data_IF_619457059405
#
_entry.id   IF_619457059405
#
_cell.length_a   1.000
_cell.length_b   1.000
_cell.length_c   1.000
_cell.angle_alpha   90.00
_cell.angle_beta   90.00
_cell.angle_gamma   90.00
#
_symmetry.space_group_name_H-M   'P 1'
#
loop_
_entity.id
_entity.type
_entity.pdbx_description
1 polymer ?
#
# COMPACT_ATOMS: atom_id res chain seq x y z
N UNK A 1 17.41 -54.65 11.95
CA UNK A 1 16.59 -54.22 10.79
C UNK A 1 16.97 -52.91 10.20
N UNK A 2 17.38 -52.44 9.81
CA UNK A 2 17.86 -51.27 9.13
C UNK A 2 17.27 -50.78 7.81
N UNK A 3 16.31 -49.97 7.37
CA UNK A 3 15.96 -49.53 6.16
C UNK A 3 16.43 -47.90 6.03
N UNK A 4 16.98 -47.45 5.13
CA UNK A 4 16.99 -46.24 4.95
C UNK A 4 16.97 -45.65 3.93
N UNK A 5 16.52 -44.53 4.41
CA UNK A 5 16.47 -43.42 3.26
C UNK A 5 16.06 -42.95 1.95
N UNK A 6 15.55 -42.61 1.28
CA UNK A 6 16.12 -40.92 1.18
C UNK A 6 16.38 -39.93 1.25
N UNK A 7 16.66 -38.94 1.90
CA UNK A 7 16.80 -37.50 1.90
C UNK A 7 16.87 -37.01 0.16
N UNK A 8 15.78 -35.89 -0.18
CA UNK A 8 15.71 -35.37 -0.98
C UNK A 8 16.22 -33.92 -0.80
N UNK A 9 17.42 -34.19 -2.07
CA UNK A 9 18.54 -32.73 -2.06
C UNK A 9 17.83 -32.25 -3.00
N UNK A 10 17.48 -30.87 -3.05
CA UNK A 10 17.01 -29.72 -3.92
C UNK A 10 18.51 -28.73 -4.01
N UNK A 11 19.21 -29.53 -4.94
CA UNK A 11 20.19 -28.65 -5.56
C UNK A 11 20.02 -27.35 -6.25
N UNK A 12 19.62 -26.12 -5.46
CA UNK A 12 19.55 -24.96 -6.04
C UNK A 12 20.81 -24.41 -7.31
N UNK A 13 20.54 -24.63 -8.83
CA UNK A 13 21.81 -24.41 -9.44
C UNK A 13 22.15 -23.37 -9.28
N UNK A 14 23.33 -23.10 -9.24
CA UNK A 14 24.34 -21.96 -9.47
C UNK A 14 23.98 -21.34 -10.73
N UNK A 15 23.47 -20.25 -10.59
CA UNK A 15 23.05 -19.37 -11.35
C UNK A 15 23.61 -18.45 -11.27
N UNK A 16 24.86 -17.41 -12.09
CA UNK A 16 25.25 -16.05 -12.11
C UNK A 16 24.21 -15.19 -11.61
N UNK A 17 24.37 -14.37 -10.77
CA UNK A 17 23.50 -13.29 -10.71
C UNK A 17 23.84 -12.56 -11.86
N UNK A 18 22.22 -12.43 -12.35
CA UNK A 18 22.53 -11.53 -13.72
C UNK A 18 22.09 -9.89 -13.24
N UNK A 19 23.27 -9.08 -14.01
CA UNK A 19 23.54 -8.25 -13.49
C UNK A 19 21.94 -7.12 -13.49
N UNK A 20 21.55 -6.79 -12.14
CA UNK A 20 20.58 -5.51 -11.96
C UNK A 20 20.94 -5.11 -13.14
N UNK A 21 19.59 -4.76 -14.06
CA UNK A 21 18.86 -3.86 -14.71
C UNK A 21 18.83 -2.32 -14.03
N UNK A 22 19.44 -0.94 -15.20
CA UNK A 22 19.86 0.03 -14.56
C UNK A 22 18.36 0.73 -13.65
N UNK A 23 18.76 0.65 -12.66
CA UNK A 23 17.68 1.67 -11.81
C UNK A 23 17.30 3.18 -12.64
N UNK A 24 16.51 3.55 -13.01
CA UNK A 24 15.32 4.53 -13.58
C UNK A 24 14.28 4.82 -12.70
N UNK A 25 14.95 6.13 -11.68
CA UNK A 25 14.17 6.43 -10.46
C UNK A 25 13.37 7.91 -11.55
N UNK A 26 12.31 7.13 -11.54
CA UNK A 26 11.15 8.97 -12.71
C UNK A 26 11.29 9.32 -11.17
N UNK A 27 12.25 10.88 -11.51
CA UNK A 27 11.05 11.90 -10.58
C UNK A 27 9.99 12.60 -11.39
N UNK A 28 9.36 12.40 -11.07
CA UNK A 28 7.96 13.62 -10.97
C UNK A 28 8.30 14.67 -10.74
N UNK A 29 9.03 15.50 -11.71
CA UNK A 29 9.52 17.07 -11.11
C UNK A 29 7.85 17.02 -12.41
N UNK A 30 6.82 17.99 -11.23
CA UNK A 30 5.61 18.95 -11.94
C UNK A 30 6.51 19.86 -12.63
N UNK A 31 6.90 20.25 -13.53
CA UNK A 31 6.95 21.61 -13.87
C UNK A 31 5.98 22.52 -15.31
N UNK A 32 4.69 22.57 -15.16
CA UNK A 32 3.84 23.60 -15.85
C UNK A 32 4.27 24.78 -15.36
N UNK A 33 5.24 25.18 -16.98
CA UNK A 33 4.64 26.49 -17.81
C UNK A 33 4.97 26.62 -18.89
N UNK A 34 4.38 26.90 -20.12
CA UNK A 34 4.12 27.08 -21.18
C UNK A 34 4.93 28.34 -21.83
N UNK A 35 5.19 28.31 -23.09
CA UNK A 35 4.71 28.45 -24.33
C UNK A 35 5.99 28.85 -26.13
N UNK A 36 5.68 28.39 -26.84
CA UNK A 36 5.93 27.60 -27.69
C UNK A 36 7.02 28.49 -29.23
N UNK A 37 7.65 27.82 -29.69
CA UNK A 37 8.01 28.77 -31.57
C UNK A 37 7.89 26.99 -32.39
N UNK A 38 7.34 27.34 -33.72
CA UNK A 38 6.81 26.74 -34.74
C UNK A 38 8.11 26.41 -35.51
N UNK A 39 8.54 25.27 -36.33
CA UNK A 39 9.55 24.52 -37.42
C UNK A 39 10.00 25.44 -38.07
N UNK A 40 10.95 24.78 -39.76
CA UNK A 40 11.07 23.78 -39.90
C UNK A 40 12.59 23.16 -40.34
N UNK A 41 12.81 22.05 -40.73
CA UNK A 41 14.32 21.26 -41.29
C UNK A 41 14.81 21.54 -42.75
N UNK A 42 16.35 21.59 -42.76
CA UNK A 42 16.47 20.63 -43.79
C UNK A 42 17.44 19.83 -43.35
N UNK A 43 17.59 19.07 -44.81
CA UNK A 43 18.36 17.70 -44.56
C UNK A 43 19.98 17.64 -45.17
N UNK A 44 20.85 16.67 -44.63
CA UNK A 44 21.68 16.19 -45.52
C UNK A 44 23.19 16.20 -44.72
N UNK A 45 24.26 15.06 -45.51
CA UNK A 45 25.57 14.73 -45.50
C UNK A 45 26.57 14.38 -44.59
N UNK A 46 26.70 13.12 -43.77
CA UNK A 46 28.28 12.48 -44.16
C UNK A 46 29.60 13.04 -43.66
N UNK A 47 29.79 12.02 -42.37
CA UNK A 47 31.12 11.85 -42.14
C UNK A 47 32.12 12.62 -42.05
N UNK A 48 32.57 12.92 -40.97
CA UNK A 48 33.84 12.82 -40.61
C UNK A 48 34.33 12.70 -38.96
N UNK A 49 35.15 11.37 -38.72
CA UNK A 49 35.48 11.47 -36.73
C UNK A 49 36.28 12.21 -36.21
N UNK A 50 36.10 12.69 -35.45
CA UNK A 50 36.98 14.00 -34.05
C UNK A 50 36.97 12.74 -32.84
N UNK A 51 37.96 11.91 -32.90
CA UNK A 51 38.13 11.32 -31.13
C UNK A 51 38.26 12.57 -30.05
N UNK A 52 37.69 12.81 -29.54
CA UNK A 52 37.51 13.10 -27.94
C UNK A 52 37.32 12.34 -26.67
N UNK A 53 38.63 12.22 -26.35
CA UNK A 53 38.54 11.94 -24.77
C UNK A 53 37.76 12.45 -24.16
N UNK A 54 36.39 12.10 -23.71
CA UNK A 54 35.82 12.84 -23.10
C UNK A 54 35.93 11.91 -21.24
N UNK A 55 36.39 12.06 -20.59
CA UNK A 55 36.64 12.60 -18.99
C UNK A 55 35.43 11.90 -18.72
N UNK A 56 36.04 10.54 -17.71
CA UNK A 56 34.82 10.25 -16.78
C UNK A 56 33.83 10.84 -16.01
N UNK A 57 32.50 11.37 -16.40
CA UNK A 57 31.65 11.73 -15.48
C UNK A 57 30.95 10.67 -14.28
N UNK A 58 31.92 9.69 -13.78
CA UNK A 58 31.68 8.83 -12.76
C UNK A 58 31.12 9.26 -11.65
N UNK A 59 30.21 10.30 -11.49
CA UNK A 59 30.02 10.94 -9.94
C UNK A 59 28.68 10.97 -9.92
N UNK A 60 27.95 10.91 -10.70
CA UNK A 60 26.02 11.15 -10.06
C UNK A 60 25.20 10.48 -10.10
N UNK A 61 25.48 9.19 -11.28
CA UNK A 61 24.78 7.90 -11.12
C UNK A 61 25.00 7.14 -10.05
N UNK A 62 26.17 7.23 -9.23
CA UNK A 62 26.19 6.07 -7.97
C UNK A 62 24.99 6.82 -6.82
N UNK A 63 25.19 8.43 -6.44
CA UNK A 63 24.47 9.23 -5.23
C UNK A 63 23.00 8.84 -5.97
N UNK A 64 22.64 9.06 -6.67
CA UNK A 64 21.13 9.00 -7.05
C UNK A 64 20.46 7.45 -6.59
N UNK A 65 21.49 6.87 -7.58
CA UNK A 65 20.71 5.11 -7.09
C UNK A 65 20.60 4.37 -5.58
N UNK A 66 21.61 4.83 -5.18
CA UNK A 66 21.85 5.20 -3.47
C UNK A 66 21.03 5.81 -2.79
N UNK A 67 20.47 7.05 -3.56
CA UNK A 67 19.07 8.07 -2.31
C UNK A 67 17.86 7.07 -2.90
N UNK A 68 17.60 6.68 -4.39
CA UNK A 68 16.16 5.94 -4.63
C UNK A 68 15.99 4.71 -3.68
N UNK A 69 16.87 3.86 -3.75
CA UNK A 69 17.26 2.55 -2.87
C UNK A 69 16.64 2.96 -1.37
N UNK A 70 17.36 4.21 -0.88
CA UNK A 70 17.26 4.76 0.78
C UNK A 70 15.66 4.99 0.66
N UNK A 71 15.53 5.94 -0.48
CA UNK A 71 13.64 6.13 -0.11
C UNK A 71 12.72 4.83 -0.09
N UNK A 72 12.97 3.91 -0.72
CA UNK A 72 12.10 3.07 -1.31
C UNK A 72 12.50 1.68 0.57
N UNK A 73 13.31 2.23 1.14
CA UNK A 73 13.66 1.20 2.46
C UNK A 73 12.85 2.24 3.35
N UNK A 74 13.07 3.46 3.09
CA UNK A 74 12.00 4.38 3.80
C UNK A 74 10.82 4.62 3.97
N UNK A 75 10.70 4.02 3.11
CA UNK A 75 8.44 4.38 2.61
C UNK A 75 8.31 2.80 3.27
N UNK A 76 9.36 1.32 3.18
CA UNK A 76 9.02 0.55 3.80
C UNK A 76 8.65 0.80 4.97
N UNK A 77 9.69 1.42 5.99
CA UNK A 77 10.03 1.65 7.76
C UNK A 77 8.67 2.29 8.05
N UNK A 78 8.50 3.44 7.20
CA UNK A 78 7.51 4.34 7.51
C UNK A 78 6.33 3.66 7.62
N UNK A 79 5.69 2.82 6.27
CA UNK A 79 4.83 1.67 6.83
C UNK A 79 4.78 1.07 8.00
N UNK A 80 5.80 0.07 8.23
CA UNK A 80 5.63 -0.45 9.40
C UNK A 80 5.64 -0.04 10.56
N UNK A 81 5.92 1.22 10.89
CA UNK A 81 5.53 2.13 11.88
C UNK A 81 4.01 2.50 11.97
N UNK A 82 3.56 2.78 10.66
CA UNK A 82 2.21 3.34 10.61
C UNK A 82 1.13 1.76 11.05
N UNK A 83 1.60 1.10 10.29
CA UNK A 83 0.51 0.01 10.41
C UNK A 83 0.91 -0.85 12.46
N UNK A 84 2.28 -0.66 12.87
CA UNK A 84 2.42 -0.51 14.49
C UNK A 84 1.82 0.11 15.24
N UNK A 85 1.52 1.92 14.52
CA UNK A 85 0.78 2.70 15.52
C UNK A 85 -0.34 2.07 14.83
N UNK A 86 -1.26 1.82 14.12
CA UNK A 86 -2.65 1.45 13.84
C UNK A 86 -2.95 0.20 14.37
N UNK A 87 -2.11 -0.28 15.35
CA UNK A 87 -2.59 -2.52 16.06
C UNK A 87 -2.60 -2.75 14.63
N UNK A 88 -2.55 -2.28 12.94
CA UNK A 88 -2.53 -3.59 11.99
C UNK A 88 -1.32 -4.51 11.77
N UNK A 89 -1.15 -5.77 11.75
CA UNK A 89 -0.67 -7.11 11.62
C UNK A 89 0.62 -6.38 10.18
N UNK A 90 1.91 -6.64 10.23
CA UNK A 90 2.79 -6.21 9.20
C UNK A 90 2.80 -8.03 8.48
N UNK A 91 1.62 -7.77 7.23
CA UNK A 91 1.70 -8.42 6.32
C UNK A 91 2.05 -7.89 5.09
N UNK A 92 2.14 -8.76 4.15
CA UNK A 92 2.34 -8.00 2.47
C UNK A 92 1.16 -6.87 2.22
N UNK A 93 0.41 -7.65 2.09
CA UNK A 93 -0.98 -7.06 1.81
C UNK A 93 -1.18 -5.84 2.85
N UNK A 94 -0.98 -5.99 4.31
CA UNK A 94 -1.48 -4.40 5.08
C UNK A 94 -0.42 -3.31 4.54
N UNK A 95 1.18 -4.14 4.29
CA UNK A 95 2.06 -3.14 4.23
C UNK A 95 1.70 -2.58 2.79
N UNK A 96 1.22 -2.59 1.63
CA UNK A 96 0.79 -2.76 0.20
C UNK A 96 -0.64 -1.58 0.34
N UNK A 97 -1.38 -1.92 1.25
CA UNK A 97 -2.50 -1.34 1.34
C UNK A 97 -2.25 0.27 2.25
N UNK A 98 -1.39 0.48 3.08
CA UNK A 98 -0.80 1.01 4.01
C UNK A 98 0.18 2.29 2.98
N UNK A 99 1.37 1.74 2.03
CA UNK A 99 1.63 2.16 0.78
C UNK A 99 0.76 3.09 0.20
N UNK A 100 0.08 2.21 -0.14
CA UNK A 100 -0.73 3.21 -1.44
C UNK A 100 -2.16 3.78 -0.89
N UNK A 101 -2.81 3.99 0.01
CA UNK A 101 -3.74 4.55 0.64
C UNK A 101 -3.51 5.32 1.74
N UNK A 102 -2.24 5.06 2.71
CA UNK A 102 -1.69 5.95 3.44
C UNK A 102 -1.45 7.47 3.30
N UNK A 103 -0.80 7.65 2.12
CA UNK A 103 -0.07 9.11 1.53
C UNK A 103 -0.02 8.82 0.28
N UNK A 104 -0.57 9.52 -0.16
CA UNK A 104 -0.67 9.89 -1.55
C UNK A 104 0.80 9.78 -2.43
N UNK A 105 1.85 10.67 -1.53
CA UNK A 105 2.86 10.83 -2.18
C UNK A 105 3.86 9.47 -2.49
N UNK A 106 3.39 7.86 -1.82
CA UNK A 106 3.81 7.03 -1.99
C UNK A 106 2.98 6.05 -2.92
N UNK A 107 1.33 6.60 -2.93
CA UNK A 107 0.92 5.48 -4.01
C UNK A 107 1.28 5.10 -5.46
N UNK A 108 2.64 4.94 -6.05
CA UNK A 108 2.92 4.68 -6.81
C UNK A 108 4.42 3.78 -6.76
N UNK A 109 4.58 3.68 -5.57
CA UNK A 109 5.93 2.58 -5.19
C UNK A 109 6.06 1.85 -4.92
N UNK A 110 6.83 0.92 -6.15
CA UNK A 110 6.71 -0.81 -6.09
C UNK A 110 7.14 -1.19 -5.12
N UNK A 111 6.25 -1.73 -4.15
CA UNK A 111 6.35 -2.06 -2.38
C UNK A 111 6.91 -3.25 -2.54
N UNK A 112 7.09 -4.19 -3.62
CA UNK A 112 7.90 -5.57 -3.96
C UNK A 112 9.05 -5.09 -3.83
N UNK A 113 10.11 -4.13 -4.86
CA UNK A 113 11.20 -3.54 -4.95
C UNK A 113 11.44 -3.22 -3.48
N UNK A 114 10.63 -2.28 -2.65
CA UNK A 114 10.86 -1.69 -1.46
C UNK A 114 11.24 -2.76 -0.34
N UNK A 115 10.20 -3.58 -0.04
CA UNK A 115 10.53 -4.44 0.91
C UNK A 115 12.11 -5.73 0.49
N UNK A 116 12.10 -5.45 -1.16
CA UNK A 116 13.44 -6.67 -1.12
C UNK A 116 14.87 -5.94 -0.83
N UNK A 117 15.12 -4.54 -1.41
CA UNK A 117 16.20 -3.80 -0.70
C UNK A 117 15.70 -3.87 0.49
N UNK A 118 15.37 -3.65 1.32
CA UNK A 118 14.83 -3.80 3.05
C UNK A 118 15.26 -4.95 3.58
N UNK A 119 14.92 -5.98 3.13
CA UNK A 119 15.53 -7.15 3.11
C UNK A 119 17.16 -7.41 3.00
N UNK A 120 17.45 -6.85 1.66
CA UNK A 120 18.97 -7.08 1.12
C UNK A 120 19.70 -6.51 2.02
N UNK A 121 19.01 -5.11 2.65
CA UNK A 121 19.86 -4.25 3.38
C UNK A 121 20.06 -4.76 5.19
N UNK A 122 18.45 -5.89 5.14
CA UNK A 122 18.53 -6.57 6.66
C UNK A 122 18.37 -5.47 7.41
N UNK A 123 17.34 -4.23 7.21
CA UNK A 123 16.43 -3.34 7.88
C UNK A 123 15.44 -4.34 8.38
N UNK A 124 14.87 -4.67 7.60
CA UNK A 124 13.79 -5.36 7.35
C UNK A 124 14.20 -7.31 7.99
N UNK A 125 13.01 -8.09 8.60
CA UNK A 125 13.22 -9.24 8.42
C UNK A 125 11.93 -10.23 8.39
N UNK A 126 12.15 -11.25 7.77
CA UNK A 126 10.41 -11.54 7.92
C UNK A 126 10.62 -13.26 8.98
N UNK A 127 9.42 -12.75 9.65
CA UNK A 127 8.82 -14.03 10.90
C UNK A 127 7.79 -14.39 10.24
N UNK A 128 7.29 -15.37 10.31
CA UNK A 128 6.22 -16.79 10.30
C UNK A 128 5.65 -16.55 11.51
N UNK A 129 4.25 -16.30 11.76
CA UNK A 129 3.22 -16.57 12.20
C UNK A 129 2.35 -17.70 11.70
N UNK A 130 3.03 -18.96 11.81
CA UNK A 130 1.96 -20.11 11.19
C UNK A 130 2.37 -20.36 10.13
N UNK A 131 1.63 -20.21 8.92
CA UNK A 131 1.74 -19.50 7.63
C UNK A 131 1.36 -18.78 7.42
N UNK A 132 1.69 -17.52 7.75
CA UNK A 132 1.26 -16.11 7.94
C UNK A 132 2.81 -15.25 7.80
N UNK A 133 3.27 -14.96 6.74
CA UNK A 133 4.58 -13.68 6.45
C UNK A 133 4.30 -12.16 7.37
N UNK A 134 5.35 -12.29 8.26
CA UNK A 134 5.35 -10.87 8.34
C UNK A 134 7.22 -9.97 8.38
N UNK A 135 6.37 -9.12 8.04
CA UNK A 135 7.50 -8.40 7.93
C UNK A 135 8.02 -7.16 9.08
N UNK A 136 9.37 -7.35 9.66
CA UNK A 136 9.48 -6.90 11.03
C UNK A 136 10.58 -5.79 10.58
N UNK A 137 11.33 -4.58 11.33
CA UNK A 137 12.25 -3.91 11.62
C UNK A 137 13.22 -4.94 12.33
N UNK A 138 14.24 -4.72 11.49
CA UNK A 138 15.14 -5.78 12.58
C UNK A 138 15.46 -5.72 13.87
N UNK A 139 15.65 -6.54 14.64
CA UNK A 139 15.43 -6.35 16.13
C UNK A 139 13.85 -5.90 16.78
N UNK A 140 12.83 -5.67 16.29
CA UNK A 140 11.89 -5.53 16.50
C UNK A 140 10.94 -7.11 16.54
N UNK A 141 9.84 -6.82 17.62
CA UNK A 141 9.04 -7.96 17.86
C UNK A 141 7.65 -7.76 17.40
N UNK A 142 6.96 -8.67 17.00
CA UNK A 142 5.78 -8.56 16.63
C UNK A 142 4.85 -8.14 18.17
N UNK A 143 3.73 -6.70 17.08
CA UNK A 143 3.36 -5.97 18.18
C UNK A 143 2.48 -6.56 18.70
N UNK A 144 1.18 -6.02 19.12
CA UNK A 144 0.18 -6.23 19.72
C UNK A 144 -1.19 -5.65 18.71
N UNK A 145 -1.56 -6.48 17.62
CA UNK A 145 -2.40 -6.38 16.85
C UNK A 145 -3.86 -6.47 17.14
N UNK A 146 -4.69 -5.48 16.32
CA UNK A 146 -6.22 -5.78 16.68
C UNK A 146 -6.76 -6.64 15.91
N UNK A 147 -7.40 -7.91 16.20
CA UNK A 147 -8.13 -8.83 15.40
C UNK A 147 -9.41 -8.67 14.96
N UNK A 148 -9.72 -8.23 13.24
CA UNK A 148 -10.05 -7.85 12.69
C UNK A 148 -11.65 -9.29 12.50
N UNK A 149 -11.32 -10.25 12.52
CA UNK A 149 -12.62 -11.30 13.26
C UNK A 149 -13.33 -11.32 14.25
N UNK A 150 -12.75 -10.53 15.38
CA UNK A 150 -13.24 -11.09 16.65
C UNK A 150 -14.27 -9.70 17.41
N UNK A 151 -15.03 -9.77 18.16
CA UNK A 151 -15.92 -8.62 18.85
C UNK A 151 -16.58 -8.85 18.81
N UNK A 152 -18.43 -7.68 19.42
CA UNK A 152 -18.98 -7.86 20.18
C UNK A 152 -19.93 -6.23 19.30
N UNK A 153 -21.02 -6.17 18.97
CA UNK A 153 -21.81 -4.79 18.37
C UNK A 153 -21.92 -4.13 20.09
N UNK A 154 -21.62 -4.97 21.14
CA UNK A 154 -21.93 -4.25 22.73
C UNK A 154 -20.05 -3.40 22.91
N UNK A 155 -19.30 -3.80 22.78
CA UNK A 155 -18.48 -3.54 22.98
C UNK A 155 -18.54 -1.97 22.39
N UNK A 156 -19.07 -1.16 21.44
CA UNK A 156 -19.17 -0.09 20.98
C UNK A 156 -20.44 0.57 21.07
N UNK A 157 -20.55 2.01 21.84
CA UNK A 157 -21.69 2.84 22.29
C UNK A 157 -22.55 2.87 20.52
N UNK A 158 -23.74 2.81 21.17
CA UNK A 158 -25.37 3.04 19.91
C UNK A 158 -24.59 4.47 18.98
N UNK A 159 -23.99 4.95 19.53
CA UNK A 159 -23.69 6.64 19.14
C UNK A 159 -22.70 6.50 17.81
N UNK A 160 -21.64 5.03 18.38
CA UNK A 160 -20.97 4.88 17.11
C UNK A 160 -21.70 4.03 15.71
N UNK A 161 -22.74 3.33 16.19
CA UNK A 161 -23.34 3.16 15.04
C UNK A 161 -24.30 3.99 14.45
N UNK A 162 -24.94 4.81 14.57
CA UNK A 162 -25.82 6.11 14.43
C UNK A 162 -24.56 6.61 13.76
N UNK A 163 -23.41 7.16 14.03
CA UNK A 163 -22.80 7.87 13.04
C UNK A 163 -22.55 7.24 12.21
N UNK A 164 -22.25 6.03 11.70
CA UNK A 164 -21.34 5.47 10.87
C UNK A 164 -22.62 4.74 10.25
N UNK A 165 -23.88 4.49 10.16
CA UNK A 165 -25.37 4.50 9.21
C UNK A 165 -24.85 5.25 8.66
N UNK A 166 -25.66 7.07 9.53
CA UNK A 166 -25.69 8.40 8.71
C UNK A 166 -24.45 8.43 7.52
N UNK A 167 -23.06 8.13 7.91
CA UNK A 167 -22.15 8.19 6.98
C UNK A 167 -22.26 7.15 5.81
N UNK A 168 -22.68 6.21 5.60
CA UNK A 168 -22.95 5.14 5.17
C UNK A 168 -24.53 5.68 3.94
N UNK A 169 -24.86 6.53 4.35
CA UNK A 169 -26.50 6.21 3.84
C UNK A 169 -26.22 8.09 3.19
N UNK A 170 -24.99 8.70 3.65
CA UNK A 170 -25.15 10.01 2.70
C UNK A 170 -24.41 9.40 1.45
N UNK A 171 -24.72 10.65 0.31
CA UNK A 171 -24.53 10.13 -1.36
C UNK A 171 -22.95 10.09 -1.68
N UNK A 172 -22.23 11.23 -0.54
CA UNK A 172 -20.90 10.99 0.01
C UNK A 172 -19.98 9.79 0.37
N UNK A 173 -20.62 9.25 1.33
CA UNK A 173 -20.02 8.34 2.11
C UNK A 173 -20.31 6.65 1.40
N UNK A 174 -21.64 6.64 0.88
CA UNK A 174 -21.66 5.60 0.10
C UNK A 174 -21.45 5.72 -1.27
N UNK A 175 -21.15 6.46 -1.76
CA UNK A 175 -19.76 6.46 -2.93
C UNK A 175 -18.33 6.62 -2.82
N UNK A 176 -17.95 6.78 -1.79
CA UNK A 176 -16.38 6.01 -0.90
C UNK A 176 -16.47 4.74 -0.51
N UNK A 177 -17.42 4.60 -0.17
CA UNK A 177 -17.66 3.14 0.61
C UNK A 177 -17.64 1.80 -1.06
N UNK A 178 -18.44 2.13 -2.13
CA UNK A 178 -18.84 1.44 -3.52
C UNK A 178 -17.41 1.59 -4.39
N UNK A 179 -16.86 3.03 -4.23
CA UNK A 179 -15.45 3.35 -4.58
C UNK A 179 -14.17 2.35 -4.07
N UNK A 180 -13.95 2.55 -3.05
CA UNK A 180 -12.62 1.85 -2.35
C UNK A 180 -12.73 0.90 -2.48
N UNK A 181 -11.35 0.80 -3.08
CA UNK A 181 -9.93 -0.58 -3.83
C UNK A 181 -9.69 -1.78 -2.76
N UNK A 182 -9.73 -1.35 -1.26
CA UNK A 182 -9.57 -2.41 -0.20
C UNK A 182 -9.86 -2.05 1.39
N UNK A 183 -10.24 -2.98 2.17
CA UNK A 183 -10.89 -2.79 3.26
C UNK A 183 -10.16 -1.64 3.95
N UNK A 184 -8.71 -1.51 3.81
CA UNK A 184 -7.81 -0.51 4.73
C UNK A 184 -8.57 0.70 4.37
N UNK A 185 -8.66 1.54 2.70
CA UNK A 185 -9.26 2.12 2.15
C UNK A 185 -10.69 2.82 2.83
N UNK A 186 -11.53 1.57 2.86
CA UNK A 186 -13.03 1.89 3.06
C UNK A 186 -12.73 2.03 5.04
N UNK A 187 -12.00 1.22 5.42
CA UNK A 187 -11.91 1.56 6.73
C UNK A 187 -11.20 2.93 7.08
N UNK A 188 -10.43 3.74 5.85
CA UNK A 188 -9.62 5.03 6.37
C UNK A 188 -10.86 6.21 6.18
N UNK A 189 -11.45 5.59 5.06
CA UNK A 189 -12.55 6.86 4.91
C UNK A 189 -13.57 7.14 6.39
N UNK A 190 -14.02 5.49 7.04
CA UNK A 190 -14.83 5.68 8.40
C UNK A 190 -14.53 6.56 9.44
N UNK A 191 -13.04 6.17 9.46
CA UNK A 191 -12.32 6.73 10.34
C UNK A 191 -12.21 8.44 10.28
N UNK A 192 -12.18 8.59 9.11
CA UNK A 192 -11.95 9.93 8.57
C UNK A 192 -13.58 11.25 9.30
N UNK A 193 -13.89 10.31 8.56
CA UNK A 193 -15.63 10.63 8.88
C UNK A 193 -15.92 10.72 10.36
N UNK A 194 -16.15 9.62 10.61
CA UNK A 194 -16.78 9.83 12.23
C UNK A 194 -16.14 8.84 13.51
N UNK A 195 -15.02 8.47 12.64
CA UNK A 195 -14.65 7.43 14.06
C UNK A 195 -12.50 7.88 14.53
N UNK A 196 -12.66 8.99 14.77
CA UNK A 196 -11.33 9.90 14.84
C UNK A 196 -10.41 9.21 16.06
N UNK A 197 -11.17 9.01 16.71
CA UNK A 197 -10.33 8.75 17.98
C UNK A 197 -9.98 6.83 18.00
N UNK A 198 -10.35 6.28 17.24
CA UNK A 198 -9.84 4.70 17.24
C UNK A 198 -8.78 4.98 15.88
N UNK A 199 -8.21 3.88 16.64
CA UNK A 199 -7.25 3.37 15.49
C UNK A 199 -7.37 2.58 14.17
N UNK A 200 -7.11 2.40 13.00
CA UNK A 200 -7.19 2.03 11.86
C UNK A 200 -7.66 0.64 12.20
N UNK A 201 -7.14 -0.16 12.59
CA UNK A 201 -6.61 -1.68 13.68
C UNK A 201 -8.39 -1.72 13.92
N UNK A 202 -8.56 -0.78 15.06
CA UNK A 202 -10.03 -1.25 15.15
C UNK A 202 -10.92 -0.71 14.69
N UNK A 203 -10.80 0.09 13.74
CA UNK A 203 -12.20 0.56 12.68
C UNK A 203 -11.97 -0.82 11.26
N UNK A 204 -11.32 -0.83 11.61
CA UNK A 204 -10.89 -2.16 10.30
C UNK A 204 -12.15 -3.73 10.81
N UNK A 205 -11.58 -3.63 12.38
CA UNK A 205 -13.03 -4.67 12.50
C UNK A 205 -14.17 -4.03 12.74
N UNK A 206 -14.37 -2.99 13.00
CA UNK A 206 -15.73 -2.06 13.05
C UNK A 206 -15.91 -2.80 11.66
N UNK A 207 -15.22 -2.29 10.44
CA UNK A 207 -15.57 -2.43 9.23
C UNK A 207 -16.56 -4.36 9.21
N UNK A 208 -15.57 -4.78 9.36
CA UNK A 208 -15.80 -6.11 10.11
C UNK A 208 -17.01 -6.83 10.29
N UNK A 209 -17.56 -5.77 11.77
CA UNK A 209 -18.71 -6.34 12.14
C UNK A 209 -19.97 -5.55 11.30
N UNK A 210 -19.56 -4.72 10.70
CA UNK A 210 -20.46 -3.99 10.02
C UNK A 210 -21.08 -4.93 8.59
N UNK A 211 -19.73 -5.75 8.15
CA UNK A 211 -20.37 -6.82 7.00
C UNK A 211 -20.85 -8.21 7.76
N UNK A 212 -20.51 -8.88 8.75
CA UNK A 212 -20.59 -10.35 9.34
C UNK A 212 -21.86 -10.15 10.43
N UNK A 213 -22.15 -9.05 10.69
CA UNK A 213 -23.03 -8.77 12.28
C UNK A 213 -24.26 -7.74 11.60
N UNK A 214 -24.15 -6.93 11.59
CA UNK A 214 -25.14 -5.71 10.73
C UNK A 214 -25.60 -6.12 9.13
N UNK A 215 -24.73 -6.48 8.22
CA UNK A 215 -24.91 -6.61 6.87
C UNK A 215 -25.22 -5.72 5.90
N UNK A 216 -24.47 -4.19 6.66
CA UNK A 216 -25.22 -3.37 6.00
C UNK A 216 -24.41 -2.91 4.36
N UNK A 217 -23.08 -3.89 4.94
CA UNK A 217 -22.39 -3.92 3.25
C UNK A 217 -22.51 -5.42 2.94
N UNK A 218 -22.62 -5.64 1.59
CA UNK A 218 -22.03 -7.15 0.97
C UNK A 218 -20.90 -6.94 0.34
N UNK A 219 -20.10 -8.07 -0.42
CA UNK A 219 -18.73 -7.90 -0.73
C UNK A 219 -18.98 -9.29 -1.56
N UNK A 220 -18.25 -9.29 -3.11
CA UNK A 220 -18.04 -10.19 -3.66
C UNK A 220 -16.97 -11.74 -2.34
N UNK A 221 -17.57 -13.04 -2.91
CA UNK A 221 -16.88 -13.83 -2.35
C UNK A 221 -15.49 -14.07 -1.85
N UNK A 222 -14.57 -13.44 -3.39
CA UNK A 222 -13.46 -13.78 -3.41
C UNK A 222 -13.47 -11.90 -3.70
N UNK A 223 -12.44 -11.44 -2.62
CA UNK A 223 -12.00 -10.00 -2.39
C UNK A 223 -12.76 -9.13 -1.84
N UNK A 224 -12.34 -7.88 -1.90
CA UNK A 224 -13.18 -6.63 -1.49
C UNK A 224 -14.28 -6.49 -1.93
N UNK A 225 -14.05 -6.15 -3.70
CA UNK A 225 -14.58 -5.51 -4.95
C UNK A 225 -15.43 -7.22 -5.39
N UNK A 226 -16.55 -6.36 -6.08
CA UNK A 226 -17.67 -5.35 -5.88
C UNK A 226 -18.02 -5.46 -4.17
N UNK A 227 -18.69 -4.27 -4.07
CA UNK A 227 -19.42 -4.38 -2.78
C UNK A 227 -20.80 -3.82 -2.60
N UNK A 228 -22.15 -4.28 -2.45
CA UNK A 228 -23.25 -3.15 -2.24
C UNK A 228 -23.72 -3.03 -1.00
N UNK A 229 -24.35 -1.60 -0.85
CA UNK A 229 -24.78 -0.97 0.26
C UNK A 229 -26.00 -1.53 0.08
N UNK A 230 -26.65 -2.16 1.48
CA UNK A 230 -27.97 -2.89 1.31
C UNK A 230 -29.05 -1.67 2.33
N UNK A 231 -28.86 -0.50 2.98
CA UNK A 231 -29.22 0.40 3.77
C UNK A 231 -29.76 1.74 2.67
N UNK A 232 -31.05 1.64 2.64
CA UNK A 232 -31.52 2.61 1.73
C UNK A 232 -30.69 4.02 1.53
N UNK A 233 -30.35 4.86 0.66
CA UNK A 233 -29.75 6.33 0.66
C UNK A 233 -30.11 7.05 1.55
N UNK A 234 -29.76 7.58 2.19
CA UNK A 234 -30.51 8.81 2.95
C UNK A 234 -30.94 10.12 1.96
N UNK A 235 -32.64 9.75 2.00
CA UNK A 235 -33.06 11.46 0.80
C UNK A 235 -32.30 12.84 1.86
N UNK A 236 -31.93 13.05 1.06
CA UNK A 236 -31.71 14.93 1.35
C UNK A 236 -32.79 15.86 0.61
N UNK A 237 -33.67 15.52 1.47
CA UNK A 237 -35.00 16.25 1.10
C UNK A 237 -34.48 17.72 1.83
N UNK A 238 -33.86 18.68 0.76
CA UNK A 238 -33.69 19.56 0.20
C UNK A 238 -35.25 20.22 0.21
N UNK A 239 -36.63 20.62 1.27
CA UNK A 239 -37.44 21.26 1.16
C UNK A 239 -36.95 22.64 0.71
N UNK A 240 -37.06 23.12 -0.03
CA UNK A 240 -37.29 24.06 -0.90
C UNK A 240 -38.90 24.30 -0.87
N UNK A 241 -39.75 24.69 0.22
CA UNK A 241 -40.78 25.08 0.44
C UNK A 241 -40.62 26.60 0.00
N UNK A 242 -41.02 27.34 -0.99
CA UNK A 242 -41.62 28.70 -1.52
C UNK A 242 -42.29 29.24 -2.75
#
# INVERSE_FOLDING_TARGET
MVLSNPRSFYTYGSGNPKPMSKLICHDNQDTSLSLPYEHPPPSSSSVEAKNISSNGIWGSQGLQSLQCVQSFIDVSLLALNTLRIEKILPTEANIIDCIRYGDPKNRNTDVRMALNYALEQQVIIKEFLGKMELYLRRNERVWKCENPIGGSIKEYPEATWVAIQKYITSSTGRLEMISSECRYEAASFLRNACLKALSLGEVIRILNMIITMKRWIKHAQVGWRPITITLAEANNDTGNGT
#
